data_IF_490347051759
#
_entry.id   IF_490347051759
#
_cell.length_a   1.000
_cell.length_b   1.000
_cell.length_c   1.000
_cell.angle_alpha   90.00
_cell.angle_beta   90.00
_cell.angle_gamma   90.00
#
_symmetry.space_group_name_H-M   'P 1'
#
loop_
_entity.id
_entity.type
_entity.pdbx_description
1 polymer ?
#
# COMPACT_ATOMS: atom_id res chain seq x y z
N UNK A 1 -18.50 -9.56 -10.34
CA UNK A 1 -16.99 -9.55 -9.45
C UNK A 1 -15.87 -8.65 -10.77
N UNK A 2 -16.10 -8.47 -11.74
CA UNK A 2 -15.26 -7.61 -12.66
C UNK A 2 -15.33 -6.16 -12.49
N UNK A 3 -16.36 -5.52 -12.55
CA UNK A 3 -16.37 -4.03 -12.18
C UNK A 3 -15.63 -3.64 -10.60
N UNK A 4 -15.69 -4.67 -9.92
CA UNK A 4 -15.07 -4.09 -8.44
C UNK A 4 -13.57 -4.38 -8.46
N UNK A 5 -13.13 -5.31 -8.87
CA UNK A 5 -11.96 -5.98 -9.57
C UNK A 5 -11.04 -4.32 -10.67
N UNK A 6 -12.21 -3.54 -11.53
CA UNK A 6 -11.82 -2.56 -12.06
C UNK A 6 -11.63 -0.95 -10.99
N UNK A 7 -12.77 -1.44 -10.44
CA UNK A 7 -12.57 0.01 -9.41
C UNK A 7 -11.70 -0.18 -8.38
N UNK A 8 -11.38 -1.40 -7.75
CA UNK A 8 -9.93 -1.41 -7.32
C UNK A 8 -8.64 -1.12 -7.93
N UNK A 9 -8.28 -1.55 -9.04
CA UNK A 9 -7.11 -1.68 -10.05
C UNK A 9 -6.75 -0.10 -9.81
N UNK A 10 -7.76 0.55 -10.67
CA UNK A 10 -7.83 2.23 -11.37
C UNK A 10 -7.71 3.22 -9.39
N UNK A 11 -8.38 2.53 -8.57
CA UNK A 11 -8.00 3.49 -6.86
C UNK A 11 -6.67 3.11 -6.24
N UNK A 12 -6.26 2.15 -6.67
CA UNK A 12 -4.93 1.74 -6.62
C UNK A 12 -3.46 1.96 -7.54
N UNK A 13 -4.31 2.35 -8.62
CA UNK A 13 -2.80 3.37 -9.69
C UNK A 13 -3.05 4.65 -8.98
N UNK A 14 -4.42 5.37 -9.01
CA UNK A 14 -4.68 6.46 -8.31
C UNK A 14 -3.48 6.25 -7.03
N UNK A 15 -3.38 6.06 -6.13
CA UNK A 15 -2.92 5.77 -5.02
C UNK A 15 -1.00 5.96 -5.44
N UNK A 16 -0.86 4.74 -6.03
CA UNK A 16 0.34 4.59 -6.74
C UNK A 16 1.14 5.74 -7.70
N UNK A 17 0.08 6.41 -7.74
CA UNK A 17 0.64 7.90 -8.68
C UNK A 17 0.78 8.98 -7.58
N UNK A 18 0.11 9.04 -6.46
CA UNK A 18 0.01 9.64 -5.42
C UNK A 18 1.49 9.90 -4.43
N UNK A 19 1.87 8.81 -4.68
CA UNK A 19 2.69 8.13 -3.72
C UNK A 19 4.00 8.65 -4.50
N UNK A 20 4.24 8.04 -5.91
CA UNK A 20 5.50 8.28 -7.04
C UNK A 20 5.47 9.85 -6.82
N UNK A 21 4.70 10.73 -7.06
CA UNK A 21 4.66 12.12 -7.30
C UNK A 21 5.41 12.72 -5.94
N UNK A 22 5.14 12.55 -4.84
CA UNK A 22 6.59 12.73 -3.85
C UNK A 22 7.78 12.47 -3.94
N UNK A 23 8.63 12.31 -4.76
CA UNK A 23 9.58 11.67 -4.78
C UNK A 23 10.68 12.21 -6.11
N UNK A 24 10.40 13.68 -6.26
CA UNK A 24 11.10 14.72 -7.42
C UNK A 24 12.30 15.57 -6.81
N UNK A 25 12.95 14.32 -6.00
CA UNK A 25 14.44 15.23 -5.39
C UNK A 25 15.69 14.19 -6.13
N UNK A 26 15.51 13.11 -7.18
CA UNK A 26 16.80 12.80 -7.47
C UNK A 26 17.20 13.72 -8.13
N UNK A 27 18.45 14.05 -7.51
CA UNK A 27 19.64 15.48 -7.28
C UNK A 27 20.20 14.70 -8.01
N UNK A 28 19.90 14.53 -9.16
CA UNK A 28 21.23 13.53 -10.15
C UNK A 28 21.93 15.08 -10.30
N UNK A 29 23.22 15.64 -9.91
CA UNK A 29 24.06 15.95 -9.88
C UNK A 29 25.71 15.52 -9.81
N UNK A 30 26.38 14.89 -10.94
CA UNK A 30 27.39 14.82 -11.35
C UNK A 30 28.03 16.40 -11.52
N UNK A 31 29.01 16.28 -10.24
CA UNK A 31 30.04 17.30 -10.32
C UNK A 31 30.92 17.07 -9.16
N UNK A 32 31.94 16.09 -9.30
CA UNK A 32 33.78 16.78 -8.71
C UNK A 32 34.26 18.54 -9.49
N UNK A 33 34.34 18.70 -8.11
CA UNK A 33 35.30 19.94 -8.12
C UNK A 33 35.64 20.37 -6.83
N UNK A 34 36.81 20.36 -6.08
CA UNK A 34 37.06 20.92 -5.02
C UNK A 34 37.02 22.36 -4.81
N UNK A 35 37.39 22.11 -2.87
CA UNK A 35 37.93 23.66 -2.57
C UNK A 35 37.32 24.77 -1.94
N UNK A 36 36.91 25.25 -0.88
CA UNK A 36 36.80 26.66 -0.69
C UNK A 36 35.51 27.09 -0.02
N UNK A 37 35.85 27.49 1.04
CA UNK A 37 35.19 28.47 2.23
C UNK A 37 34.17 29.07 1.52
N UNK A 38 33.18 29.44 1.86
CA UNK A 38 32.49 31.02 2.54
C UNK A 38 30.75 30.79 2.47
N UNK A 39 30.05 31.23 3.55
CA UNK A 39 29.10 31.60 3.75
C UNK A 39 27.93 32.05 2.79
N UNK A 40 26.82 32.34 2.41
CA UNK A 40 25.82 32.65 2.05
C UNK A 40 24.68 32.19 2.21
N UNK A 41 23.61 33.25 3.13
CA UNK A 41 22.40 32.80 3.55
C UNK A 41 21.38 33.27 1.98
N UNK A 42 20.33 31.93 2.32
CA UNK A 42 19.31 32.18 1.27
C UNK A 42 18.42 31.35 1.57
N UNK A 43 17.45 31.47 2.44
CA UNK A 43 16.19 31.59 2.75
C UNK A 43 15.82 30.51 1.67
N UNK A 44 15.31 28.96 1.97
CA UNK A 44 14.81 27.92 1.52
C UNK A 44 13.34 27.93 2.65
N UNK A 45 12.23 28.89 1.94
CA UNK A 45 11.26 28.89 2.34
C UNK A 45 10.36 27.50 1.15
N UNK A 46 11.15 26.56 1.27
CA UNK A 46 10.30 25.17 0.41
C UNK A 46 9.02 24.08 0.72
N UNK A 47 8.13 24.31 0.42
CA UNK A 47 7.25 23.32 -0.09
C UNK A 47 6.84 22.56 1.39
N UNK A 48 5.99 22.70 2.33
CA UNK A 48 5.59 21.88 3.36
C UNK A 48 4.30 21.54 2.96
N UNK A 49 3.60 22.86 2.20
CA UNK A 49 2.40 22.65 1.81
C UNK A 49 1.91 21.51 0.55
N UNK A 50 2.32 21.30 -0.16
CA UNK A 50 3.24 20.15 -1.38
C UNK A 50 2.81 18.72 -0.57
N UNK A 51 3.75 18.22 0.65
CA UNK A 51 3.70 17.05 1.13
C UNK A 51 2.64 16.31 1.87
N UNK A 52 2.17 17.68 2.62
CA UNK A 52 0.77 17.65 3.93
C UNK A 52 -0.08 17.74 2.78
N UNK A 53 -0.48 17.98 1.04
CA UNK A 53 -1.38 18.08 0.46
C UNK A 53 -1.80 16.51 -0.38
N UNK A 54 -0.94 15.93 0.16
CA UNK A 54 -0.30 14.59 -0.89
C UNK A 54 -0.49 13.76 0.31
N UNK A 55 -0.58 13.84 1.19
CA UNK A 55 -0.53 12.58 2.33
C UNK A 55 -2.29 12.99 3.10
N UNK A 56 -2.83 14.40 2.68
CA UNK A 56 -4.56 14.11 2.64
C UNK A 56 -5.29 13.80 1.83
N UNK A 57 -4.67 14.09 0.27
CA UNK A 57 -5.36 13.12 -0.92
C UNK A 57 -5.17 11.50 -0.18
N UNK A 58 -4.49 11.35 -0.35
CA UNK A 58 -4.66 9.64 -0.63
C UNK A 58 -4.94 9.01 1.15
N UNK A 59 -4.88 9.96 1.94
CA UNK A 59 -5.81 9.63 3.26
C UNK A 59 -7.33 9.56 3.05
N UNK A 60 -7.65 10.91 2.38
CA UNK A 60 -8.75 10.63 1.71
C UNK A 60 -9.40 9.62 0.68
N UNK A 61 -8.74 9.02 -0.36
CA UNK A 61 -8.97 8.17 -1.28
C UNK A 61 -8.89 6.83 -0.55
N UNK A 62 -7.77 6.74 0.57
CA UNK A 62 -7.83 5.56 1.46
C UNK A 62 -9.54 4.94 2.36
N UNK A 63 -10.12 6.40 2.65
CA UNK A 63 -11.24 6.62 3.87
C UNK A 63 -11.95 5.86 2.67
N UNK A 64 -12.44 6.46 1.33
CA UNK A 64 -13.44 6.76 0.71
C UNK A 64 -13.25 5.11 -0.27
N UNK A 65 -12.22 4.33 -0.35
CA UNK A 65 -12.22 3.04 -0.69
C UNK A 65 -12.68 1.87 0.59
N UNK A 66 -11.98 2.66 2.24
CA UNK A 66 -12.85 1.89 3.36
C UNK A 66 -14.17 2.10 3.18
N UNK A 67 -14.91 2.76 3.15
CA UNK A 67 -16.12 3.26 3.28
C UNK A 67 -16.91 2.18 2.34
N UNK A 68 -16.09 2.05 1.16
CA UNK A 68 -16.94 1.45 -0.19
C UNK A 68 -17.01 -0.34 0.64
N UNK A 69 -15.49 -0.81 0.95
CA UNK A 69 -15.56 -2.19 1.70
C UNK A 69 -16.06 -2.35 2.36
N UNK A 70 -16.58 -1.31 3.21
CA UNK A 70 -17.36 -1.76 4.93
C UNK A 70 -18.95 -1.76 4.15
N UNK A 71 -18.80 -0.92 3.48
CA UNK A 71 -20.84 -0.86 2.68
C UNK A 71 -21.08 -2.67 2.00
N UNK A 72 -19.94 -2.97 1.32
CA UNK A 72 -19.77 -4.04 0.79
C UNK A 72 -19.85 -5.46 1.73
N UNK A 73 -19.24 -5.22 2.72
CA UNK A 73 -19.13 -6.14 3.69
C UNK A 73 -20.63 -6.21 4.51
N UNK A 74 -21.32 -5.11 4.98
CA UNK A 74 -22.35 -4.96 5.32
C UNK A 74 -23.64 -5.55 4.49
N UNK A 75 -23.11 -5.89 3.02
CA UNK A 75 -24.08 -6.13 2.31
C UNK A 75 -24.08 -7.65 1.94
N UNK A 76 -22.79 -8.41 2.71
CA UNK A 76 -22.65 -9.88 2.48
C UNK A 76 -21.25 -10.37 1.75
N UNK A 77 -20.83 -9.54 1.03
CA UNK A 77 -19.89 -9.53 -0.04
C UNK A 77 -18.50 -9.40 0.10
N UNK A 78 -18.07 -10.24 1.61
CA UNK A 78 -16.66 -9.93 1.87
C UNK A 78 -15.54 -10.44 1.50
N UNK A 79 -16.37 -11.92 0.87
CA UNK A 79 -14.91 -12.36 0.02
C UNK A 79 -14.75 -11.61 -1.70
N UNK A 80 -15.65 -11.36 -1.92
CA UNK A 80 -15.72 -10.56 -3.26
C UNK A 80 -14.95 -9.20 -3.40
N UNK A 81 -15.28 -8.83 -2.26
CA UNK A 81 -14.63 -7.24 -2.18
C UNK A 81 -12.92 -7.84 -1.79
N UNK A 82 -12.93 -8.68 -0.29
CA UNK A 82 -11.44 -9.46 -0.63
C UNK A 82 -10.66 -9.73 -1.44
N UNK A 83 -11.57 -10.47 -2.25
CA UNK A 83 -10.94 -11.06 -3.81
C UNK A 83 -10.40 -10.01 -4.47
N UNK A 84 -11.14 -8.77 -4.59
CA UNK A 84 -10.88 -8.16 -6.13
C UNK A 84 -9.76 -7.25 -5.12
N UNK A 85 -9.87 -6.39 -4.10
CA UNK A 85 -8.65 -5.75 -3.90
C UNK A 85 -7.60 -6.29 -3.69
N UNK A 86 -7.69 -7.50 -3.65
CA UNK A 86 -5.86 -8.74 -3.12
C UNK A 86 -5.63 -8.86 -4.63
N UNK A 87 -6.59 -9.00 -5.51
CA UNK A 87 -6.06 -9.32 -7.27
C UNK A 87 -5.81 -8.13 -7.27
N UNK A 88 -6.22 -6.80 -7.26
CA UNK A 88 -6.16 -5.39 -7.57
C UNK A 88 -4.46 -5.15 -7.32
N UNK A 89 -3.92 -5.77 -5.91
CA UNK A 89 -2.58 -5.15 -5.21
C UNK A 89 -1.92 -6.25 -5.85
N UNK A 90 -1.92 -7.36 -6.23
CA UNK A 90 -0.94 -8.14 -6.77
C UNK A 90 -0.77 -7.99 -8.30
N UNK A 91 -1.54 -7.47 -9.15
CA UNK A 91 -1.67 -7.23 -10.29
C UNK A 91 -0.62 -5.63 -10.41
N UNK A 92 -0.83 -4.96 -9.44
CA UNK A 92 0.04 -3.64 -9.46
C UNK A 92 1.54 -4.29 -8.82
N UNK A 93 1.64 -4.74 -8.24
CA UNK A 93 2.97 -4.99 -7.83
C UNK A 93 3.63 -6.20 -8.66
N UNK A 94 2.70 -6.85 -9.44
CA UNK A 94 3.61 -7.35 -11.12
C UNK A 94 4.03 -6.64 -11.88
N UNK A 95 3.25 -5.51 -12.00
CA UNK A 95 3.25 -4.43 -12.71
C UNK A 95 4.45 -3.66 -12.90
N UNK A 96 4.77 -2.84 -11.32
CA UNK A 96 6.06 -2.73 -10.85
C UNK A 96 7.44 -3.40 -10.94
N UNK A 97 7.39 -4.53 -10.50
CA UNK A 97 8.23 -5.19 -10.76
C UNK A 97 8.61 -5.66 -12.37
N UNK A 98 7.82 -5.40 -13.00
CA UNK A 98 8.40 -5.19 -14.88
C UNK A 98 8.75 -4.22 -15.03
N UNK A 99 8.41 -2.81 -14.58
CA UNK A 99 8.55 -1.89 -14.85
C UNK A 99 10.10 -1.62 -14.44
N UNK A 100 10.32 -1.73 -13.02
CA UNK A 100 11.49 -1.75 -12.62
C UNK A 100 12.66 -2.54 -13.12
N UNK A 101 12.16 -4.05 -13.43
CA UNK A 101 13.13 -5.41 -13.84
C UNK A 101 13.72 -4.56 -15.26
N UNK A 102 13.34 -4.27 -16.32
CA UNK A 102 13.41 -3.53 -17.45
C UNK A 102 13.95 -4.12 -17.98
N UNK A 103 14.51 -4.52 -18.62
CA UNK A 103 15.61 -5.69 -19.28
C UNK A 103 17.24 -5.99 -19.08
N UNK A 104 17.77 -4.92 -18.02
CA UNK A 104 19.07 -4.75 -17.13
C UNK A 104 18.68 -5.33 -15.88
N UNK A 105 18.99 -7.06 -15.81
CA UNK A 105 19.66 -7.30 -14.15
C UNK A 105 20.11 -7.20 -13.65
N UNK A 106 21.04 -6.41 -13.98
CA UNK A 106 22.38 -5.45 -13.21
C UNK A 106 21.81 -4.90 -11.81
N UNK A 107 21.02 -4.19 -12.33
CA UNK A 107 20.19 -3.11 -10.84
C UNK A 107 19.71 -3.90 -9.64
N UNK A 108 20.08 -4.07 -8.59
CA UNK A 108 19.06 -4.61 -7.57
C UNK A 108 17.78 -4.11 -7.38
N UNK A 109 17.20 -4.63 -8.16
CA UNK A 109 15.62 -4.20 -8.20
C UNK A 109 14.80 -4.58 -7.04
N UNK A 110 15.06 -5.32 -6.01
CA UNK A 110 14.73 -5.88 -4.63
C UNK A 110 13.91 -4.78 -3.77
N UNK A 111 15.51 -4.00 -3.91
CA UNK A 111 15.35 -2.88 -2.93
C UNK A 111 13.94 -1.81 -2.73
N UNK A 112 14.29 -1.50 -4.24
CA UNK A 112 13.11 -0.45 -4.88
C UNK A 112 11.76 -1.21 -4.47
N UNK A 113 11.57 -2.62 -5.18
CA UNK A 113 10.07 -2.90 -5.00
C UNK A 113 9.51 -3.47 -2.99
N UNK A 114 10.91 -3.70 -2.90
CA UNK A 114 10.43 -3.93 -1.16
C UNK A 114 10.00 -2.38 0.06
N UNK A 115 10.80 -1.16 -0.94
CA UNK A 115 10.24 0.35 -0.29
C UNK A 115 9.25 0.64 -1.15
N UNK A 116 8.94 0.28 -2.21
CA UNK A 116 7.83 0.17 -2.71
C UNK A 116 6.23 -0.09 -1.90
N UNK A 117 6.33 -1.88 -1.56
CA UNK A 117 5.57 -2.63 -0.77
C UNK A 117 5.07 -1.78 -0.23
N UNK A 118 6.11 -1.21 1.03
CA UNK A 118 6.24 -0.14 2.15
C UNK A 118 5.36 0.53 1.83
N UNK A 119 5.42 1.12 0.77
CA UNK A 119 4.70 2.88 0.60
C UNK A 119 3.09 3.13 0.29
N UNK A 120 3.24 1.85 -0.77
CA UNK A 120 1.88 1.77 -1.26
C UNK A 120 0.56 0.49 -0.98
N UNK A 121 1.38 -0.84 -0.76
CA UNK A 121 0.12 -2.02 -0.37
C UNK A 121 -0.11 -1.96 0.76
N UNK A 122 1.12 -1.84 1.66
CA UNK A 122 0.95 -1.96 3.28
C UNK A 122 0.45 -0.56 4.15
N UNK A 123 0.84 0.84 3.42
CA UNK A 123 0.03 1.93 3.64
C UNK A 123 -1.57 1.66 3.27
N UNK A 124 -2.01 1.10 2.09
CA UNK A 124 -3.51 0.80 2.09
C UNK A 124 -3.65 -0.15 2.78
N UNK A 125 -3.20 -1.23 2.99
CA UNK A 125 -4.02 -2.50 3.67
C UNK A 125 -3.78 -1.79 5.49
N UNK A 126 -3.02 -1.05 6.39
CA UNK A 126 -2.77 -0.56 7.04
C UNK A 126 -4.15 0.62 7.38
N UNK A 127 -4.07 1.46 6.70
CA UNK A 127 -5.08 2.51 6.68
C UNK A 127 -6.71 1.45 6.28
N UNK A 128 -6.99 0.70 5.76
CA UNK A 128 -7.96 0.19 5.06
C UNK A 128 -8.70 -0.91 6.40
N UNK A 129 -7.56 -1.19 7.17
CA UNK A 129 -8.10 -2.13 8.82
C UNK A 129 -7.70 -1.12 9.79
N UNK A 130 -7.44 0.12 9.76
CA UNK A 130 -7.84 0.81 11.02
C UNK A 130 -9.13 1.45 10.25
N UNK A 131 -9.34 1.69 9.44
CA UNK A 131 -10.86 2.04 9.06
C UNK A 131 -12.15 1.54 9.22
N UNK A 132 -11.73 -0.05 9.33
CA UNK A 132 -12.45 -1.40 9.50
C UNK A 132 -12.74 -1.73 10.88
N UNK A 133 -11.34 -1.58 11.53
CA UNK A 133 -11.14 -1.53 13.08
C UNK A 133 -11.67 -0.66 14.33
N UNK A 134 -12.15 1.09 13.65
CA UNK A 134 -12.73 1.85 14.18
C UNK A 134 -14.47 1.82 13.66
N UNK A 135 -14.51 0.58 13.70
CA UNK A 135 -16.03 0.68 13.28
C UNK A 135 -16.69 0.19 14.75
N UNK A 136 -16.28 -0.32 15.43
CA UNK A 136 -16.91 -0.74 16.30
C UNK A 136 -18.21 0.28 16.80
N UNK A 137 -19.44 -0.79 16.73
CA UNK A 137 -20.80 -0.24 16.79
C UNK A 137 -21.00 0.37 18.16
N UNK A 138 -21.09 2.05 17.97
CA UNK A 138 -21.55 2.43 19.31
C UNK A 138 -23.55 2.20 18.99
N UNK A 139 -24.13 1.10 18.97
CA UNK A 139 -25.46 0.68 18.98
C UNK A 139 -25.65 -0.26 19.57
N UNK A 140 -25.36 -0.92 20.96
CA UNK A 140 -25.71 -1.71 21.78
C UNK A 140 -25.48 -1.39 23.29
N UNK A 141 -25.84 0.09 23.47
CA UNK A 141 -26.55 0.28 24.88
C UNK A 141 -28.13 -0.03 24.78
N UNK A 142 -28.16 -1.67 25.19
CA UNK A 142 -29.16 -1.90 26.05
C UNK A 142 -29.51 -3.91 26.28
N UNK A 143 -29.48 -3.73 27.25
CA UNK A 143 -30.14 -4.75 27.95
C UNK A 143 -30.42 -6.14 27.76
N UNK A 144 -29.55 -7.00 28.90
CA UNK A 144 -30.48 -8.04 29.36
C UNK A 144 -29.88 -9.63 28.48
N UNK A 145 -29.12 -10.19 29.54
CA UNK A 145 -29.22 -11.95 29.93
C UNK A 145 -28.23 -12.03 28.35
N UNK A 146 -26.76 -13.09 29.43
CA UNK A 146 -26.10 -13.33 29.02
C UNK A 146 -26.88 -14.58 28.29
N UNK A 147 -26.31 -15.16 26.65
CA UNK A 147 -26.57 -16.76 26.67
C UNK A 147 -25.00 -16.98 26.57
N UNK A 148 -24.47 -18.12 27.32
CA UNK A 148 -22.81 -19.05 28.12
C UNK A 148 -22.36 -19.61 26.58
N UNK A 149 -23.32 -20.26 25.22
CA UNK A 149 -23.10 -20.83 24.56
C UNK A 149 -22.87 -20.69 23.23
N UNK A 150 -22.74 -19.27 22.26
CA UNK A 150 -22.25 -18.84 21.61
C UNK A 150 -21.05 -17.51 21.50
N UNK A 151 -19.68 -17.99 22.07
CA UNK A 151 -18.78 -17.35 21.67
C UNK A 151 -18.44 -16.69 20.54
N UNK A 152 -19.55 -15.12 20.63
CA UNK A 152 -18.96 -14.61 19.54
C UNK A 152 -17.25 -14.52 19.44
N UNK A 153 -16.97 -14.51 18.55
CA UNK A 153 -15.43 -14.27 18.06
C UNK A 153 -14.69 -13.13 18.52
N UNK A 154 -14.29 -13.23 19.56
CA UNK A 154 -13.79 -11.85 20.24
C UNK A 154 -12.83 -11.01 18.88
N UNK A 155 -13.53 -9.99 19.03
CA UNK A 155 -12.88 -8.58 17.70
C UNK A 155 -11.88 -8.29 18.67
N UNK A 156 -10.91 -8.48 17.82
CA UNK A 156 -9.08 -7.82 18.41
C UNK A 156 -9.18 -6.38 18.38
N UNK A 157 -9.00 -5.75 19.61
CA UNK A 157 -8.13 -4.67 19.73
C UNK A 157 -7.20 -5.05 20.09
N UNK A 158 -6.02 -4.93 18.91
CA UNK A 158 -4.50 -4.53 19.52
C UNK A 158 -4.20 -3.92 19.08
N UNK A 159 -3.67 -2.82 19.85
CA UNK A 159 -3.04 -1.30 19.30
C UNK A 159 -2.01 -1.84 20.08
N UNK A 160 -0.96 -2.21 19.30
CA UNK A 160 0.81 -1.89 19.60
C UNK A 160 1.13 -3.01 18.81
N UNK A 161 1.03 -3.90 18.41
CA UNK A 161 1.45 -5.48 17.45
C UNK A 161 0.97 -4.99 15.72
N UNK A 162 1.60 -4.53 14.36
CA UNK A 162 1.54 -5.00 13.19
C UNK A 162 0.12 -5.93 13.43
N UNK A 163 -1.26 -5.70 12.75
CA UNK A 163 -1.95 -6.55 13.02
C UNK A 163 -1.40 -7.92 12.05
N UNK A 164 -1.51 -9.21 12.69
CA UNK A 164 -1.10 -10.61 12.12
C UNK A 164 -1.37 -10.27 10.51
N UNK A 165 -2.49 -9.93 10.36
CA UNK A 165 -2.88 -9.63 9.00
C UNK A 165 -2.03 -8.76 7.97
N UNK A 166 -1.72 -7.75 8.23
CA UNK A 166 -0.40 -7.01 8.06
C UNK A 166 1.04 -7.55 7.46
N UNK A 167 1.22 -8.23 8.12
CA UNK A 167 2.78 -8.81 8.58
C UNK A 167 2.41 -10.54 7.55
N UNK A 168 1.37 -10.97 7.11
CA UNK A 168 1.03 -12.12 6.72
C UNK A 168 0.92 -11.38 4.77
N UNK A 169 0.24 -10.04 5.07
CA UNK A 169 0.42 -9.50 3.72
C UNK A 169 1.71 -9.11 3.19
N UNK A 170 2.36 -8.47 4.40
CA UNK A 170 4.56 -8.43 3.81
C UNK A 170 4.71 -9.01 3.49
N UNK A 171 4.89 -10.66 3.77
CA UNK A 171 5.57 -11.77 2.93
C UNK A 171 4.88 -12.10 1.96
N UNK A 172 3.59 -12.11 2.00
CA UNK A 172 3.37 -12.62 0.43
C UNK A 172 3.87 -11.79 -0.39
N UNK A 173 3.70 -10.75 -0.68
CA UNK A 173 3.97 -9.62 -1.42
C UNK A 173 5.57 -9.50 -1.60
N UNK A 174 6.02 -9.52 -0.50
CA UNK A 174 7.99 -9.75 -0.94
C UNK A 174 7.70 -11.14 -1.37
N UNK A 175 6.86 -12.73 -0.99
CA UNK A 175 7.52 -13.91 -1.87
C UNK A 175 7.34 -13.70 -3.32
N UNK A 176 5.92 -13.27 -3.12
CA UNK A 176 5.77 -12.89 -4.91
C UNK A 176 6.58 -12.29 -5.64
N UNK A 177 6.87 -10.70 -5.32
CA UNK A 177 8.16 -9.91 -5.72
C UNK A 177 9.31 -10.74 -6.44
N UNK A 178 9.45 -11.60 -5.29
CA UNK A 178 11.06 -12.48 -5.50
C UNK A 178 10.89 -13.55 -6.74
N UNK A 179 9.94 -14.37 -6.72
CA UNK A 179 9.12 -15.04 -7.20
C UNK A 179 8.82 -14.67 -8.97
N UNK A 180 8.40 -13.42 -9.08
CA UNK A 180 8.25 -12.89 -10.29
C UNK A 180 9.59 -12.07 -10.79
N UNK A 181 10.43 -11.91 -10.03
CA UNK A 181 12.21 -11.38 -10.41
C UNK A 181 12.30 -12.53 -11.15
N UNK A 182 12.50 -13.62 -10.25
CA UNK A 182 13.21 -14.92 -10.32
C UNK A 182 12.44 -15.42 -12.04
N UNK A 183 11.29 -15.29 -11.96
CA UNK A 183 10.62 -16.13 -13.72
C UNK A 183 11.04 -15.04 -14.43
N UNK A 184 11.23 -13.80 -14.53
CA UNK A 184 11.63 -12.87 -15.61
C UNK A 184 13.00 -13.33 -15.67
N UNK A 185 14.01 -13.71 -14.94
CA UNK A 185 15.42 -13.38 -14.83
C UNK A 185 15.32 -14.97 -15.92
N UNK A 186 14.35 -16.54 -15.57
CA UNK A 186 14.77 -17.36 -16.02
C UNK A 186 13.71 -17.62 -17.56
N UNK A 187 12.87 -16.47 -17.67
CA UNK A 187 12.23 -16.07 -19.17
C UNK A 187 13.43 -15.23 -19.65
N UNK A 188 14.12 -14.59 -19.75
CA UNK A 188 15.09 -13.86 -20.34
C UNK A 188 16.35 -14.65 -20.54
N UNK A 189 17.01 -15.67 -19.55
CA UNK A 189 17.70 -16.58 -20.32
C UNK A 189 17.18 -17.50 -21.44
N UNK A 190 16.43 -17.87 -21.42
CA UNK A 190 15.34 -18.56 -22.36
C UNK A 190 15.04 -18.06 -23.36
N UNK A 191 15.55 -16.67 -23.87
CA UNK A 191 15.26 -15.88 -24.88
C UNK A 191 16.56 -15.53 -25.72
N UNK A 192 17.91 -16.21 -24.73
CA UNK A 192 19.14 -16.15 -25.80
C UNK A 192 19.65 -17.65 -26.18
#
# INVERSE_FOLDING_TARGET
PEILNVYFKKKLEELNTLMDGSGDNDQLASHEFSGGSNVSAWDSKMDIDSQETVISESGNLVKSIGKVVRDLRCLGFTSMTEDSYSSAIIWLLKSKVHELAGDDYRIPVLGCVKKWIQAVPLQFLHALLTYLGDSVDYESESSGLKSPLASRPSSFPGIGVPSEALLRWHMRLEYFAYETLQDLRIGNFLKL
#
